data_IF_138471167768
#
_entry.id   IF_138471167768
#
_cell.length_a   1.000
_cell.length_b   1.000
_cell.length_c   1.000
_cell.angle_alpha   90.00
_cell.angle_beta   90.00
_cell.angle_gamma   90.00
#
_symmetry.space_group_name_H-M   'P 1'
#
loop_
_entity.id
_entity.type
_entity.pdbx_description
1 polymer ?
#
# COMPACT_ATOMS: atom_id res chain seq x y z
N UNK A 1 -10.51 -13.59 -11.15
CA UNK A 1 -10.68 -14.26 -9.80
C UNK A 1 -9.87 -15.02 -9.61
N UNK A 2 -9.27 -14.79 -8.19
CA UNK A 2 -8.53 -16.21 -7.81
C UNK A 2 -9.49 -16.50 -6.23
N UNK A 3 -9.88 -18.15 -5.96
CA UNK A 3 -10.88 -18.11 -5.25
C UNK A 3 -10.22 -19.59 -5.07
N UNK A 4 -10.35 -19.47 -3.49
CA UNK A 4 -9.84 -20.94 -2.59
C UNK A 4 -11.22 -21.39 -2.00
N UNK A 5 -10.52 -22.54 -0.87
CA UNK A 5 -11.48 -22.89 0.43
C UNK A 5 -11.79 -21.76 1.54
N UNK A 6 -10.75 -20.94 1.50
CA UNK A 6 -11.04 -19.71 2.41
C UNK A 6 -10.70 -18.21 2.09
N UNK A 7 -10.50 -18.04 0.81
CA UNK A 7 -10.71 -16.38 0.01
C UNK A 7 -11.00 -16.56 -1.07
N UNK A 8 -12.10 -15.13 -1.20
CA UNK A 8 -11.52 -15.26 -3.21
C UNK A 8 -11.07 -13.64 -3.20
N UNK A 9 -10.58 -13.49 -3.95
CA UNK A 9 -9.58 -12.57 -4.56
C UNK A 9 -10.14 -11.87 -5.96
N UNK A 10 -10.42 -10.59 -6.25
CA UNK A 10 -10.98 -10.31 -7.29
C UNK A 10 -9.52 -8.99 -7.94
N UNK A 11 -9.10 -9.21 -9.12
CA UNK A 11 -8.44 -8.02 -9.54
C UNK A 11 -8.88 -7.89 -11.09
N UNK A 12 -8.69 -6.72 -11.48
CA UNK A 12 -8.63 -6.05 -12.75
C UNK A 12 -7.46 -5.65 -13.47
N UNK A 13 -7.39 -6.13 -14.38
CA UNK A 13 -5.58 -5.82 -15.06
C UNK A 13 -5.84 -4.60 -15.45
N UNK A 14 -7.11 -4.47 -16.39
CA UNK A 14 -7.21 -2.91 -16.69
C UNK A 14 -7.32 -1.62 -16.43
N UNK A 15 -6.74 -2.10 -15.13
CA UNK A 15 -7.35 -1.01 -13.94
C UNK A 15 -5.59 -1.31 -12.81
N UNK A 16 -4.68 -1.11 -13.95
CA UNK A 16 -3.51 -0.94 -12.87
C UNK A 16 -2.78 -2.69 -12.24
N UNK A 17 -3.87 -3.54 -12.48
CA UNK A 17 -4.12 -4.73 -11.69
C UNK A 17 -4.49 -4.41 -10.28
N UNK A 18 -5.27 -3.67 -9.93
CA UNK A 18 -6.30 -3.22 -8.83
C UNK A 18 -6.77 -4.41 -8.33
N UNK A 19 -6.84 -4.55 -6.83
CA UNK A 19 -7.39 -5.39 -6.28
C UNK A 19 -8.57 -5.03 -6.03
N UNK A 20 -9.53 -5.32 -6.37
CA UNK A 20 -11.10 -4.70 -6.05
C UNK A 20 -12.09 -5.49 -4.60
N UNK A 21 -11.56 -6.32 -4.31
CA UNK A 21 -11.96 -7.46 -3.65
C UNK A 21 -11.24 -8.23 -2.59
N UNK A 22 -11.41 -8.49 -1.68
CA UNK A 22 -10.47 -9.84 -0.60
C UNK A 22 -11.51 -10.39 0.24
N UNK A 23 -12.45 -11.20 -0.04
CA UNK A 23 -13.02 -11.81 1.07
C UNK A 23 -12.93 -13.04 1.50
N UNK A 24 -13.08 -12.87 2.73
CA UNK A 24 -12.41 -14.23 3.54
C UNK A 24 -14.12 -14.97 3.69
N UNK A 25 -13.91 -16.28 2.93
CA UNK A 25 -15.20 -17.25 2.82
C UNK A 25 -15.70 -18.28 4.05
N UNK A 26 -14.53 -18.19 4.92
CA UNK A 26 -15.28 -18.73 6.14
C UNK A 26 -16.43 -17.73 6.79
N UNK A 27 -16.18 -16.10 6.82
CA UNK A 27 -17.20 -15.22 7.42
C UNK A 27 -18.18 -14.74 6.60
N UNK A 28 -18.37 -15.05 5.41
CA UNK A 28 -18.37 -14.21 4.40
C UNK A 28 -18.28 -12.62 4.32
N UNK A 29 -16.84 -12.42 4.87
CA UNK A 29 -16.30 -10.72 5.17
C UNK A 29 -15.74 -10.16 3.78
N UNK A 30 -15.95 -9.10 3.20
CA UNK A 30 -15.24 -8.07 2.16
C UNK A 30 -14.19 -7.47 3.14
N UNK A 31 -13.39 -7.17 2.95
CA UNK A 31 -11.74 -6.27 3.74
C UNK A 31 -11.88 -5.01 3.21
N UNK A 32 -11.74 -5.01 1.83
CA UNK A 32 -11.27 -3.94 1.28
C UNK A 32 -12.51 -2.84 1.19
N UNK A 33 -12.28 -1.42 1.85
CA UNK A 33 -13.38 -0.51 0.91
C UNK A 33 -13.64 -0.61 -0.58
N UNK A 34 -14.94 -0.43 -0.29
CA UNK A 34 -15.38 -0.54 -1.99
C UNK A 34 -15.82 1.36 -2.04
N UNK A 35 -15.38 2.50 -3.06
CA UNK A 35 -15.77 3.67 -3.25
C UNK A 35 -17.52 3.19 -4.39
N UNK A 36 -18.41 3.79 -3.20
CA UNK A 36 -20.16 3.85 -4.09
C UNK A 36 -20.20 4.50 -5.07
N UNK A 37 -19.14 5.83 -4.98
CA UNK A 37 -19.82 6.82 -6.08
C UNK A 37 -19.07 7.16 -6.85
N UNK A 38 -18.53 5.82 -7.23
CA UNK A 38 -17.48 6.42 -8.22
C UNK A 38 -17.71 4.66 -9.29
N UNK A 39 -17.96 4.82 -10.58
CA UNK A 39 -17.61 3.47 -11.05
C UNK A 39 -16.42 3.21 -11.89
N UNK A 40 -16.15 1.99 -11.53
CA UNK A 40 -14.19 1.67 -11.60
C UNK A 40 -14.77 1.25 -13.32
N UNK A 41 -13.37 2.59 -13.93
CA UNK A 41 -13.10 2.62 -15.61
C UNK A 41 -11.97 2.98 -15.62
N UNK A 42 -11.20 2.40 -16.48
CA UNK A 42 -9.49 3.31 -16.98
C UNK A 42 -9.73 4.63 -16.82
N UNK A 43 -9.08 5.42 -16.00
CA UNK A 43 -8.81 7.34 -15.97
C UNK A 43 -8.51 7.58 -17.29
N UNK A 44 -9.52 8.72 -17.75
CA UNK A 44 -8.89 9.68 -18.86
C UNK A 44 -7.30 10.37 -18.39
N UNK A 45 -6.31 10.42 -19.47
CA UNK A 45 -5.19 10.86 -19.07
C UNK A 45 -4.54 11.18 -17.87
N UNK A 46 -4.92 9.71 -17.31
CA UNK A 46 -4.37 9.45 -15.72
C UNK A 46 -4.87 10.58 -14.97
N UNK A 47 -5.99 11.28 -15.00
CA UNK A 47 -6.71 11.79 -13.89
C UNK A 47 -6.99 11.16 -12.69
N UNK A 48 -6.36 11.75 -11.81
CA UNK A 48 -6.57 11.29 -10.51
C UNK A 48 -8.25 11.89 -9.60
N UNK A 49 -8.55 12.50 -10.26
CA UNK A 49 -10.04 12.80 -9.78
C UNK A 49 -10.71 12.14 -10.24
N UNK A 50 -10.56 10.88 -11.27
CA UNK A 50 -11.80 9.68 -11.54
C UNK A 50 -11.18 8.81 -10.73
N UNK A 51 -10.35 8.77 -10.04
CA UNK A 51 -9.66 7.48 -9.45
C UNK A 51 -10.84 7.14 -8.15
N UNK A 52 -10.92 5.80 -7.73
CA UNK A 52 -11.81 5.02 -6.90
C UNK A 52 -11.09 5.15 -5.33
N UNK A 53 -11.77 5.73 -3.90
CA UNK A 53 -10.74 6.39 -2.93
C UNK A 53 -10.91 4.25 -2.30
N UNK A 54 -11.49 3.22 -3.24
CA UNK A 54 -11.31 1.66 -2.43
C UNK A 54 -10.14 1.05 -3.32
N UNK A 55 -9.90 -0.47 -2.58
CA UNK A 55 -9.49 -1.55 -3.28
C UNK A 55 -7.73 -1.75 -2.82
N UNK A 56 -7.07 -2.02 -3.47
CA UNK A 56 -5.98 -2.28 -3.52
C UNK A 56 -4.92 -1.77 -4.86
N UNK A 57 -4.27 -0.63 -4.91
CA UNK A 57 -3.63 -0.08 -5.84
C UNK A 57 -1.84 -0.07 -5.99
N UNK A 58 -0.98 -0.27 -6.35
CA UNK A 58 0.21 -0.64 -6.81
C UNK A 58 0.53 0.74 -6.86
N UNK A 59 1.45 1.66 -5.95
CA UNK A 59 2.03 2.95 -6.20
C UNK A 59 3.66 2.66 -6.77
N UNK A 60 4.09 3.29 -8.07
CA UNK A 60 5.38 3.49 -7.86
C UNK A 60 5.78 4.37 -9.20
N UNK A 61 6.91 4.62 -9.40
CA UNK A 61 8.15 4.94 -9.16
C UNK A 61 7.70 6.06 -7.86
N UNK A 62 6.70 6.69 -7.66
CA UNK A 62 6.12 7.56 -6.87
C UNK A 62 4.46 7.32 -6.38
N UNK A 63 4.41 8.08 -5.02
CA UNK A 63 3.02 8.35 -4.45
C UNK A 63 2.65 9.69 -4.88
N UNK A 64 3.05 10.51 -4.53
CA UNK A 64 2.44 12.43 -5.04
C UNK A 64 3.07 12.68 -6.24
N UNK A 65 2.68 12.99 -7.21
CA UNK A 65 2.78 13.87 -8.21
C UNK A 65 4.13 14.80 -8.15
N UNK A 66 4.87 14.44 -9.51
CA UNK A 66 6.14 15.14 -9.12
C UNK A 66 7.03 15.24 -10.36
N UNK A 67 7.60 16.02 -10.91
CA UNK A 67 8.26 15.77 -11.86
C UNK A 67 10.24 15.15 -11.10
N UNK A 68 10.89 14.24 -11.93
CA UNK A 68 11.87 13.85 -11.62
C UNK A 68 12.40 13.97 -12.81
N UNK A 69 13.92 13.61 -12.53
CA UNK A 69 14.84 13.27 -13.88
C UNK A 69 15.81 12.16 -13.50
N UNK A 70 16.06 11.01 -14.08
CA UNK A 70 16.78 9.70 -13.50
C UNK A 70 17.74 9.83 -14.68
N UNK A 71 17.05 10.19 -15.72
CA UNK A 71 18.23 9.47 -16.98
C UNK A 71 18.29 11.79 -16.92
N UNK A 72 19.38 11.61 -17.63
CA UNK A 72 20.09 12.71 -17.87
C UNK A 72 18.99 13.60 -19.43
N UNK A 73 18.77 14.12 -19.17
CA UNK A 73 18.37 15.83 -19.88
C UNK A 73 16.96 14.40 -20.34
N UNK A 74 15.74 13.88 -19.39
CA UNK A 74 14.57 13.02 -19.53
C UNK A 74 14.12 13.74 -18.74
N UNK A 75 12.92 14.27 -18.26
CA UNK A 75 12.03 14.74 -17.40
C UNK A 75 10.71 13.79 -17.24
N UNK A 76 10.42 12.82 -16.61
CA UNK A 76 9.37 12.28 -16.28
C UNK A 76 8.53 13.47 -15.54
N UNK A 77 7.22 13.16 -15.80
CA UNK A 77 5.73 13.64 -15.03
C UNK A 77 4.95 12.01 -13.84
N UNK A 78 5.67 12.14 -12.79
CA UNK A 78 4.85 11.04 -12.20
C UNK A 78 3.51 11.50 -11.98
N UNK A 79 2.22 10.92 -11.85
CA UNK A 79 0.92 11.35 -11.69
C UNK A 79 0.82 11.14 -9.88
N UNK A 80 -0.31 11.31 -9.61
CA UNK A 80 -0.71 10.80 -8.30
C UNK A 80 -0.72 9.07 -8.80
N UNK A 81 -0.21 8.95 -7.06
CA UNK A 81 -0.10 7.51 -7.28
C UNK A 81 0.83 6.50 -8.03
N UNK A 82 1.15 7.60 -9.30
CA UNK A 82 2.77 7.36 -10.16
C UNK A 82 1.96 6.89 -11.40
N UNK A 83 2.87 5.60 -11.97
CA UNK A 83 2.75 5.32 -13.39
C UNK A 83 1.69 3.64 -13.62
N UNK A 84 1.58 3.20 -12.54
CA UNK A 84 0.69 1.68 -12.55
C UNK A 84 -0.35 1.52 -12.26
N UNK A 85 -1.07 2.32 -11.47
CA UNK A 85 -2.19 2.57 -11.19
C UNK A 85 -4.04 2.39 -12.52
N UNK A 86 -3.25 3.44 -13.39
CA UNK A 86 -3.84 4.07 -14.00
C UNK A 86 -3.75 2.98 -15.70
N UNK A 87 -2.88 2.11 -15.63
CA UNK A 87 -2.44 1.41 -17.06
C UNK A 87 -3.48 0.00 -16.70
N UNK A 88 -3.07 -0.66 -18.10
CA UNK A 88 -3.67 -2.71 -18.27
C UNK A 88 -2.33 -2.86 -18.06
N UNK A 89 -2.39 -3.81 -17.36
CA UNK A 89 -1.83 -4.86 -17.09
C UNK A 89 -1.83 -6.48 -17.91
N UNK A 90 -0.84 -6.48 -18.96
CA UNK A 90 -0.88 -7.93 -19.45
C UNK A 90 -0.67 -9.21 -18.26
N UNK A 91 -1.48 -9.82 -18.40
CA UNK A 91 -1.06 -11.24 -17.94
C UNK A 91 -0.50 -12.00 -18.57
N UNK A 92 0.95 -12.38 -17.92
CA UNK A 92 1.88 -13.38 -18.43
C UNK A 92 1.72 -14.64 -18.12
N UNK A 93 1.60 -14.87 -17.32
CA UNK A 93 1.28 -16.52 -16.50
C UNK A 93 0.26 -16.46 -15.90
N UNK A 94 -0.48 -17.63 -16.22
CA UNK A 94 -1.36 -18.11 -15.10
C UNK A 94 -1.47 -19.33 -15.10
N UNK A 95 -1.51 -19.90 -13.41
CA UNK A 95 -1.01 -21.48 -13.59
C UNK A 95 -2.46 -21.79 -12.29
N UNK A 96 -2.84 -22.99 -12.80
CA UNK A 96 -3.98 -23.65 -12.16
C UNK A 96 -4.25 -24.91 -11.51
N UNK A 97 -3.65 -24.91 -10.60
CA UNK A 97 -3.48 -26.79 -10.23
C UNK A 97 -4.47 -27.02 -9.44
N UNK A 98 -4.48 -28.50 -8.49
CA UNK A 98 -5.30 -28.75 -7.70
C UNK A 98 -4.76 -28.32 -6.05
N UNK A 99 -3.68 -27.80 -6.42
CA UNK A 99 -2.94 -27.35 -5.33
C UNK A 99 -2.47 -25.49 -5.26
N UNK A 100 -2.74 -24.89 -6.30
CA UNK A 100 -2.45 -23.50 -6.01
C UNK A 100 -2.97 -23.06 -7.68
N UNK A 101 -3.41 -21.46 -7.33
CA UNK A 101 -3.79 -20.35 -8.24
C UNK A 101 -2.39 -19.86 -7.87
N UNK A 102 -1.86 -19.57 -9.27
CA UNK A 102 -0.83 -18.21 -9.52
C UNK A 102 -0.94 -17.23 -10.74
N UNK A 103 -1.11 -16.04 -10.68
CA UNK A 103 -1.36 -15.29 -11.55
C UNK A 103 -0.36 -14.33 -11.87
N UNK A 104 0.72 -13.95 -13.00
CA UNK A 104 1.58 -13.36 -13.45
C UNK A 104 1.05 -11.79 -13.93
N UNK A 105 1.36 -10.78 -13.41
CA UNK A 105 0.77 -9.67 -14.39
C UNK A 105 1.68 -8.84 -14.39
N UNK A 106 2.01 -8.15 -15.55
CA UNK A 106 2.94 -7.02 -15.77
C UNK A 106 2.37 -5.96 -16.65
N UNK A 107 3.40 -4.87 -16.11
CA UNK A 107 2.42 -3.64 -16.37
C UNK A 107 2.73 -3.03 -18.06
N UNK A 108 1.98 -2.08 -18.36
CA UNK A 108 2.43 -1.82 -19.78
C UNK A 108 2.98 -0.20 -19.71
N UNK A 109 3.96 -0.33 -19.25
CA UNK A 109 4.36 1.00 -18.63
C UNK A 109 4.99 2.09 -19.91
N UNK A 110 4.44 3.56 -20.01
CA UNK A 110 4.34 4.21 -20.86
C UNK A 110 5.97 4.35 -21.97
N UNK A 111 7.14 4.31 -21.19
CA UNK A 111 8.33 4.43 -22.03
C UNK A 111 9.21 3.04 -21.63
N UNK A 112 8.66 1.96 -21.22
CA UNK A 112 9.64 0.93 -21.32
C UNK A 112 10.96 0.68 -20.13
N UNK A 113 11.01 2.13 -19.60
CA UNK A 113 12.44 2.13 -18.40
C UNK A 113 12.42 1.23 -17.61
N UNK A 114 11.93 0.84 -17.73
CA UNK A 114 11.36 -0.40 -16.05
C UNK A 114 10.34 -1.04 -16.90
N UNK A 115 10.75 -2.45 -16.29
CA UNK A 115 9.49 -3.60 -16.27
C UNK A 115 9.09 -3.92 -14.68
N UNK A 116 7.70 -3.88 -14.41
CA UNK A 116 7.28 -4.21 -13.33
C UNK A 116 6.25 -5.49 -13.32
N UNK A 117 6.55 -6.44 -12.72
CA UNK A 117 5.66 -7.24 -12.75
C UNK A 117 4.96 -8.05 -11.14
N UNK A 118 3.93 -8.36 -10.64
CA UNK A 118 3.46 -8.79 -9.78
C UNK A 118 2.80 -10.16 -9.99
N UNK A 119 2.85 -10.74 -9.20
CA UNK A 119 2.70 -12.12 -8.98
C UNK A 119 2.03 -12.75 -7.51
N UNK A 120 0.75 -13.07 -7.90
CA UNK A 120 -0.44 -13.55 -6.84
C UNK A 120 -0.60 -15.05 -6.32
N UNK A 121 -0.28 -15.65 -5.72
CA UNK A 121 0.11 -17.10 -5.74
C UNK A 121 -1.22 -17.33 -4.01
N UNK A 122 -2.47 -18.28 -4.78
CA UNK A 122 -3.53 -18.44 -3.88
C UNK A 122 -3.46 -20.15 -3.64
N UNK A 123 -3.05 -21.01 -2.99
CA UNK A 123 -2.48 -22.33 -1.95
C UNK A 123 -4.47 -22.65 -1.76
N UNK A 124 -4.09 -24.08 -2.07
CA UNK A 124 -6.07 -24.00 -2.32
C UNK A 124 -6.43 -24.38 -0.69
N UNK A 125 -5.64 -24.60 0.74
CA UNK A 125 -6.44 -24.55 1.43
C UNK A 125 -5.65 -23.29 2.46
N UNK A 126 -5.46 -22.42 2.03
CA UNK A 126 -3.91 -20.90 2.49
C UNK A 126 -5.56 -20.08 2.45
N UNK A 127 -5.18 -19.57 3.76
CA UNK A 127 -5.77 -18.05 4.47
C UNK A 127 -4.74 -17.09 4.18
N UNK A 128 -4.12 -17.69 3.14
CA UNK A 128 -2.79 -16.30 2.72
C UNK A 128 -2.97 -16.14 0.82
N UNK A 129 -2.82 -14.91 1.03
CA UNK A 129 -2.43 -14.89 -0.75
C UNK A 129 -1.29 -14.17 -0.54
N UNK A 130 -0.17 -15.00 -1.29
CA UNK A 130 1.29 -14.28 -1.23
C UNK A 130 1.22 -13.48 -2.69
N UNK A 131 2.12 -12.44 -2.71
CA UNK A 131 2.05 -11.21 -3.50
C UNK A 131 3.89 -10.91 -3.30
N UNK A 132 4.17 -11.49 -4.77
CA UNK A 132 5.68 -11.38 -5.28
C UNK A 132 5.98 -10.13 -6.32
N UNK A 133 6.64 -9.49 -5.96
CA UNK A 133 7.41 -7.91 -7.08
C UNK A 133 8.48 -8.40 -7.82
N UNK A 134 8.39 -8.03 -8.43
CA UNK A 134 10.10 -7.92 -9.77
C UNK A 134 9.83 -6.58 -10.76
N UNK A 135 11.00 -6.23 -10.17
CA UNK A 135 10.79 -4.82 -10.91
C UNK A 135 12.44 -4.86 -11.57
N UNK A 136 12.74 -4.90 -13.07
CA UNK A 136 13.69 -4.43 -14.19
C UNK A 136 14.00 -2.93 -14.08
N UNK A 137 15.16 -2.28 -14.08
CA UNK A 137 15.35 -1.28 -15.03
C UNK A 137 15.98 -1.72 -16.02
N UNK A 138 15.24 -1.17 -17.45
CA UNK A 138 15.95 -1.38 -18.68
C UNK A 138 16.68 -0.61 -19.01
N UNK A 139 17.49 0.39 -18.31
CA UNK A 139 18.18 1.79 -18.71
C UNK A 139 19.33 1.43 -18.59
N UNK A 140 20.52 1.96 -18.58
CA UNK A 140 21.78 3.08 -18.07
C UNK A 140 21.98 2.93 -16.52
N UNK A 141 20.81 4.18 -16.04
CA UNK A 141 20.81 5.12 -15.53
C UNK A 141 20.13 4.43 -13.86
N UNK A 142 20.82 4.76 -12.88
CA UNK A 142 20.16 4.37 -11.54
C UNK A 142 18.62 4.44 -11.49
N UNK A 143 17.68 3.56 -11.43
CA UNK A 143 16.10 4.27 -10.95
C UNK A 143 16.34 4.06 -8.85
N UNK A 144 16.02 5.62 -8.72
CA UNK A 144 15.17 6.17 -7.71
C UNK A 144 13.79 5.49 -7.54
N UNK A 145 13.61 5.19 -6.43
CA UNK A 145 11.55 4.72 -6.72
C UNK A 145 11.17 4.84 -5.12
N UNK A 146 10.31 5.66 -5.06
CA UNK A 146 9.10 4.46 -3.65
C UNK A 146 8.10 4.30 -4.51
N UNK A 147 8.17 2.68 -3.64
CA UNK A 147 6.29 1.72 -3.80
C UNK A 147 5.82 1.94 -2.34
N UNK A 148 4.39 1.83 -2.64
CA UNK A 148 3.68 0.99 -1.95
C UNK A 148 2.91 0.21 -2.24
N UNK A 149 2.14 -0.86 -1.65
CA UNK A 149 1.45 -1.63 -1.55
C UNK A 149 0.04 -0.34 -1.20
N UNK A 150 -0.80 0.08 -1.95
CA UNK A 150 -1.82 0.51 -1.55
C UNK A 150 -3.48 -0.04 -1.66
N UNK A 151 -3.44 -0.69 -0.03
CA UNK A 151 -4.43 -1.33 -0.03
C UNK A 151 -5.65 -0.51 0.81
N UNK A 152 -6.54 -0.03 0.90
CA UNK A 152 -7.62 0.50 1.54
C UNK A 152 -9.31 -0.43 1.94
N UNK A 153 -8.74 -0.66 3.19
CA UNK A 153 -9.52 -1.16 4.12
C UNK A 153 -10.85 -0.69 4.37
N UNK A 154 -12.63 -1.41 4.53
CA UNK A 154 -13.71 -1.05 5.20
C UNK A 154 -12.96 -1.07 6.78
N UNK A 155 -13.31 -0.24 7.03
CA UNK A 155 -13.30 -0.59 8.78
C UNK A 155 -14.57 0.01 9.55
N UNK A 156 -14.65 -0.09 10.68
CA UNK A 156 -15.76 0.60 11.75
C UNK A 156 -14.82 1.14 12.99
N UNK A 157 -15.56 2.36 13.77
CA UNK A 157 -14.93 2.14 15.18
C UNK A 157 -14.62 1.18 15.71
N UNK A 158 -13.89 1.62 17.07
CA UNK A 158 -13.67 0.08 17.92
C UNK A 158 -12.48 -1.31 17.30
N UNK A 159 -12.38 -0.93 15.78
CA UNK A 159 -11.44 -1.64 15.27
C UNK A 159 -9.95 -1.63 15.72
N UNK A 160 -9.13 -2.22 15.85
CA UNK A 160 -7.39 -2.02 16.08
C UNK A 160 -6.73 -1.99 15.22
N UNK A 161 -5.29 -1.79 15.08
CA UNK A 161 -4.35 -2.30 14.14
C UNK A 161 -3.61 -2.30 15.20
N UNK A 162 -2.80 -3.80 14.99
CA UNK A 162 -1.97 -4.46 15.81
C UNK A 162 -0.42 -4.60 15.22
N UNK A 163 0.77 -4.28 15.34
CA UNK A 163 1.96 -4.64 15.26
C UNK A 163 2.50 -5.18 16.07
N UNK A 164 3.58 -6.57 15.74
CA UNK A 164 4.25 -6.89 16.14
C UNK A 164 5.62 -6.06 16.39
N UNK A 165 5.96 -5.27 16.27
CA UNK A 165 7.38 -4.35 16.58
C UNK A 165 6.41 -2.78 17.35
N UNK A 166 6.39 -3.19 18.39
CA UNK A 166 5.54 -2.41 19.20
C UNK A 166 6.45 -0.87 19.67
N UNK A 167 8.08 -0.77 19.22
CA UNK A 167 9.09 0.04 19.08
C UNK A 167 9.23 0.64 18.13
N UNK A 168 7.85 0.38 17.11
CA UNK A 168 7.88 0.90 16.06
C UNK A 168 7.70 2.86 16.46
N UNK A 169 8.50 3.93 15.37
CA UNK A 169 7.98 5.29 15.43
C UNK A 169 7.40 5.42 14.08
N UNK A 170 6.73 6.05 14.01
CA UNK A 170 6.04 7.27 12.93
C UNK A 170 6.58 8.61 12.64
N UNK A 171 6.91 9.22 11.79
CA UNK A 171 7.19 9.99 11.60
C UNK A 171 5.40 10.86 11.30
N UNK A 172 5.49 12.53 12.49
CA UNK A 172 4.52 13.12 12.34
C UNK A 172 4.51 13.85 10.82
N UNK A 173 3.18 13.75 10.31
CA UNK A 173 3.21 14.41 9.14
C UNK A 173 2.02 15.55 9.54
N UNK A 174 1.96 16.71 8.73
CA UNK A 174 0.59 17.57 9.02
C UNK A 174 -0.48 17.58 9.40
N UNK A 175 -1.54 16.36 8.70
CA UNK A 175 -2.26 15.87 9.63
C UNK A 175 -2.53 15.62 11.01
N UNK A 176 -1.80 15.13 11.52
CA UNK A 176 -1.20 14.36 12.59
C UNK A 176 -1.21 15.26 13.55
N UNK A 177 0.03 16.53 13.40
CA UNK A 177 0.26 17.34 14.24
C UNK A 177 -0.67 18.56 14.20
N UNK A 178 -1.50 19.07 13.06
CA UNK A 178 -2.56 19.77 13.48
C UNK A 178 -3.94 19.61 14.33
N UNK A 179 -3.92 17.71 14.15
CA UNK A 179 -4.99 17.37 14.47
C UNK A 179 -5.13 17.21 16.13
N UNK A 180 -3.71 16.95 16.45
CA UNK A 180 -3.27 16.46 18.20
C UNK A 180 -2.73 17.74 18.35
N UNK A 181 -2.11 18.85 17.99
CA UNK A 181 -1.43 19.76 18.10
C UNK A 181 0.25 19.76 18.50
N UNK A 182 0.79 18.51 18.00
CA UNK A 182 1.93 17.88 18.30
C UNK A 182 3.03 18.41 17.54
N UNK A 183 4.57 18.69 18.13
CA UNK A 183 5.70 19.30 17.19
C UNK A 183 6.61 18.58 17.27
N UNK A 184 6.12 16.69 17.58
CA UNK A 184 7.23 15.85 17.77
C UNK A 184 7.82 15.37 15.92
N UNK A 185 8.60 15.18 15.68
CA UNK A 185 9.44 14.58 14.34
C UNK A 185 8.87 13.61 14.32
N UNK A 186 8.78 12.39 15.28
CA UNK A 186 8.11 10.82 15.49
C UNK A 186 7.52 10.91 16.52
N UNK A 187 6.68 9.68 16.76
CA UNK A 187 5.70 9.55 17.10
C UNK A 187 6.15 7.80 17.71
N UNK A 188 6.39 7.04 18.97
CA UNK A 188 6.44 5.87 18.96
C UNK A 188 5.23 5.16 18.79
N UNK A 189 4.83 3.92 18.45
CA UNK A 189 3.84 3.40 17.89
C UNK A 189 2.74 3.13 19.22
N UNK A 190 3.74 2.70 20.26
CA UNK A 190 3.35 1.77 21.82
C UNK A 190 2.91 3.33 22.67
N UNK A 191 3.30 4.19 22.69
CA UNK A 191 3.72 5.28 23.29
C UNK A 191 2.25 6.31 23.38
N UNK A 192 1.10 6.35 24.22
CA UNK A 192 0.16 7.20 24.53
C UNK A 192 0.77 8.44 25.10
N UNK A 193 0.20 9.56 24.60
CA UNK A 193 1.08 10.73 25.18
C UNK A 193 -0.42 11.44 25.89
N UNK A 194 -0.58 12.89 26.54
CA UNK A 194 -1.58 12.89 27.01
C UNK A 194 -2.07 14.28 26.03
N UNK A 195 -1.38 14.14 24.69
CA UNK A 195 -2.15 14.88 23.75
C UNK A 195 -2.20 14.03 22.39
N UNK A 196 -1.38 12.84 22.20
CA UNK A 196 -1.85 11.66 21.27
C UNK A 196 -2.30 10.49 21.65
N UNK A 197 -3.57 10.18 21.53
CA UNK A 197 -4.27 8.89 22.06
C UNK A 197 -3.09 7.77 20.94
N UNK A 198 -3.83 6.69 21.79
CA UNK A 198 -3.06 5.62 20.93
C UNK A 198 -3.46 5.09 19.33
N UNK A 199 -3.11 5.21 18.35
CA UNK A 199 -2.98 5.53 16.97
C UNK A 199 -3.46 4.14 16.66
N UNK A 200 -3.46 3.06 17.05
CA UNK A 200 -4.23 1.81 17.15
C UNK A 200 -5.61 1.55 16.96
N UNK A 201 -6.45 2.27 17.54
CA UNK A 201 -7.81 2.37 17.40
C UNK A 201 -8.19 3.09 16.02
N UNK A 202 -9.27 2.69 15.98
CA UNK A 202 -10.25 3.81 14.46
C UNK A 202 -10.93 4.25 15.30
N UNK A 203 -11.19 5.20 15.01
CA UNK A 203 -11.92 6.56 15.96
C UNK A 203 -13.41 6.26 15.43
N UNK A 204 -13.62 7.32 16.24
CA UNK A 204 -15.80 7.60 15.60
C UNK A 204 -15.69 8.26 14.65
N UNK A 205 -16.98 7.96 14.09
CA UNK A 205 -17.62 7.94 12.71
C UNK A 205 -17.28 9.63 12.72
N UNK A 206 -17.68 10.76 13.89
CA UNK A 206 -17.34 11.95 13.71
C UNK A 206 -16.02 12.45 14.14
N UNK A 207 -14.91 11.73 13.93
CA UNK A 207 -13.79 12.58 14.24
C UNK A 207 -13.23 13.40 13.31
N UNK A 208 -13.23 13.49 12.34
CA UNK A 208 -12.78 13.70 10.78
C UNK A 208 -11.52 14.31 10.81
N UNK A 209 -10.66 13.13 11.22
CA UNK A 209 -9.35 12.62 11.39
C UNK A 209 -8.73 12.11 9.89
N UNK A 210 -7.78 12.98 9.46
CA UNK A 210 -6.94 12.44 8.43
C UNK A 210 -5.58 12.43 8.50
N UNK A 211 -4.78 11.46 8.30
CA UNK A 211 -3.40 11.81 8.10
C UNK A 211 -2.65 10.29 7.28
N UNK A 212 -1.21 11.08 6.98
CA UNK A 212 -0.67 9.57 6.18
C UNK A 212 0.48 9.66 7.12
N UNK A 213 0.96 8.99 8.00
CA UNK A 213 2.57 8.81 8.91
C UNK A 213 3.27 7.30 7.91
N UNK A 214 4.38 8.20 7.91
CA UNK A 214 5.31 6.74 7.82
C UNK A 214 6.30 6.27 8.76
N UNK A 215 6.51 4.71 9.48
CA UNK A 215 7.55 4.24 10.17
C UNK A 215 8.82 5.07 9.96
N UNK A 216 9.55 4.87 11.05
CA UNK A 216 11.01 4.75 10.69
C UNK A 216 11.30 3.95 9.61
N UNK A 217 12.67 3.74 9.48
CA UNK A 217 13.49 2.76 8.44
C UNK A 217 13.33 1.53 9.58
N UNK A 218 12.70 0.45 8.65
CA UNK A 218 12.67 -1.12 9.59
C UNK A 218 13.41 -1.60 9.50
N UNK A 219 14.66 -1.63 8.90
CA UNK A 219 15.82 -2.67 8.62
C UNK A 219 17.13 -2.01 9.53
N UNK A 220 16.84 -1.21 10.54
CA UNK A 220 18.12 -0.70 11.14
C UNK A 220 17.77 -1.33 12.34
N UNK A 221 19.60 -0.55 13.30
CA UNK A 221 19.51 -1.30 14.63
C UNK A 221 19.00 -2.27 15.27
N UNK A 222 18.21 -2.03 15.76
CA UNK A 222 17.11 -3.30 16.93
C UNK A 222 16.10 -3.33 16.11
N UNK A 223 15.95 -3.75 14.75
CA UNK A 223 14.79 -3.86 14.24
C UNK A 223 15.04 -4.19 12.89
N UNK A 224 16.40 -4.57 12.95
CA UNK A 224 16.91 -5.30 11.46
C UNK A 224 16.37 -6.78 11.55
N UNK A 225 16.53 -7.49 9.94
CA UNK A 225 16.00 -8.68 9.63
C UNK A 225 15.17 -9.05 10.48
N UNK A 226 13.65 -7.99 10.79
CA UNK A 226 12.48 -8.81 11.48
C UNK A 226 11.45 -9.52 10.10
N UNK A 227 10.68 -9.99 10.74
CA UNK A 227 9.86 -10.31 9.89
C UNK A 227 8.32 -9.76 11.02
N UNK A 228 7.75 -8.29 9.80
CA UNK A 228 6.95 -7.42 10.47
C UNK A 228 5.26 -8.11 9.94
N UNK A 229 4.60 -8.01 11.14
CA UNK A 229 3.40 -8.29 10.66
C UNK A 229 2.30 -7.07 11.84
N UNK A 230 1.74 -6.74 10.70
CA UNK A 230 0.79 -5.75 10.64
C UNK A 230 -1.01 -6.16 10.22
N UNK A 231 -2.01 -5.99 11.20
CA UNK A 231 -2.97 -6.50 10.99
C UNK A 231 -4.26 -5.46 11.89
N UNK A 232 -5.20 -5.48 10.98
CA UNK A 232 -6.81 -4.87 11.42
C UNK A 232 -7.36 -6.03 12.03
N UNK A 233 -7.85 -5.58 13.44
CA UNK A 233 -8.92 -6.49 13.92
C UNK A 233 -10.41 -5.81 14.01
N UNK A 234 -10.83 -6.68 14.45
CA UNK A 234 -12.04 -6.40 14.78
C UNK A 234 -12.58 -7.63 16.19
N UNK A 235 -12.97 -7.03 17.26
CA UNK A 235 -12.99 -8.17 18.40
C UNK A 235 -14.14 -8.35 18.40
N UNK A 236 -15.24 -7.82 18.11
CA UNK A 236 -16.38 -7.87 18.10
C UNK A 236 -17.12 -9.01 17.08
N UNK A 237 -16.31 -8.78 16.04
CA UNK A 237 -16.28 -9.78 15.34
C UNK A 237 -15.34 -11.44 15.44
N UNK A 238 -14.34 -11.12 15.85
CA UNK A 238 -13.68 -12.19 16.08
C UNK A 238 -12.25 -12.53 15.06
N UNK A 239 -12.14 -11.20 14.35
CA UNK A 239 -12.08 -11.84 12.83
C UNK A 239 -10.47 -10.66 12.67
N UNK A 240 -9.72 -10.92 11.52
CA UNK A 240 -8.84 -9.97 11.30
C UNK A 240 -7.69 -10.46 9.84
N UNK A 241 -7.58 -9.19 9.26
CA UNK A 241 -6.87 -9.51 7.67
C UNK A 241 -5.75 -9.03 8.22
N UNK A 242 -4.72 -8.64 7.39
CA UNK A 242 -3.56 -7.68 7.64
C UNK A 242 -2.04 -8.25 6.89
N UNK A 243 -1.02 -7.48 6.71
CA UNK A 243 0.26 -8.28 6.20
C UNK A 243 1.42 -8.91 6.78
N UNK A 244 2.02 -9.50 5.88
CA UNK A 244 3.59 -10.03 6.28
C UNK A 244 4.57 -10.19 5.88
N UNK A 245 5.62 -9.14 6.21
CA UNK A 245 6.53 -9.11 5.30
C UNK A 245 8.43 -9.17 5.95
N UNK A 246 9.27 -9.16 5.21
CA UNK A 246 10.84 -9.33 6.34
C UNK A 246 10.84 -7.62 5.89
N UNK A 247 11.45 -6.88 6.69
CA UNK A 247 12.05 -5.42 7.06
C UNK A 247 13.58 -5.05 5.75
N UNK A 248 13.91 -6.52 5.76
CA UNK A 248 15.27 -6.55 4.99
C UNK A 248 14.63 -6.14 3.14
N UNK A 249 13.56 -6.16 2.67
CA UNK A 249 13.29 -5.97 1.72
C UNK A 249 12.19 -4.82 1.08
N UNK A 250 11.48 -5.16 2.77
CA UNK A 250 10.07 -3.65 2.61
C UNK A 250 10.75 -2.87 3.78
N UNK A 251 11.31 -1.44 3.70
CA UNK A 251 11.74 -0.62 3.97
C UNK A 251 10.86 -0.20 4.89
N UNK A 252 9.41 0.39 4.92
CA UNK A 252 8.75 1.11 5.91
C UNK A 252 7.09 0.46 5.57
N UNK A 253 6.60 0.76 6.47
CA UNK A 253 5.41 0.71 6.54
C UNK A 253 4.53 2.53 6.75
N UNK A 254 3.44 2.69 5.62
CA UNK A 254 2.67 3.96 5.71
C UNK A 254 1.37 3.15 6.48
N UNK A 255 0.91 3.92 7.10
CA UNK A 255 -0.36 3.76 7.56
C UNK A 255 -1.47 5.28 6.99
N UNK A 256 -2.45 5.15 6.36
CA UNK A 256 -3.23 6.16 5.67
C UNK A 256 -4.37 6.27 6.52
N UNK A 257 -5.05 7.07 7.80
CA UNK A 257 -5.94 7.32 8.46
C UNK A 257 -6.87 7.86 8.07
N UNK A 258 -7.62 7.71 7.00
CA UNK A 258 -8.58 8.93 7.03
C UNK A 258 -10.83 8.13 7.60
N UNK A 259 -10.71 9.25 8.79
CA UNK A 259 -11.75 9.11 9.70
C UNK A 259 -12.68 10.19 9.12
N UNK A 260 -13.35 10.06 7.92
CA UNK A 260 -14.23 11.20 7.35
C UNK A 260 -13.41 12.49 7.11
N UNK A 261 -12.07 12.58 7.67
CA UNK A 261 -10.97 13.69 7.40
C UNK A 261 -10.37 14.46 6.16
N UNK A 262 -10.87 13.64 4.91
CA UNK A 262 -9.90 14.32 3.83
C UNK A 262 -10.90 13.77 2.12
N UNK A 263 -10.85 14.49 1.31
CA UNK A 263 -11.12 13.98 0.23
C UNK A 263 -11.04 14.40 -0.93
N UNK A 264 -10.63 13.61 -1.93
CA UNK A 264 -9.84 14.49 -3.05
C UNK A 264 -10.70 15.54 -4.22
N UNK A 265 -12.26 14.63 -4.24
CA UNK A 265 -12.75 15.43 -5.11
C UNK A 265 -14.11 16.25 -4.93
N UNK A 266 -13.97 16.62 -3.69
CA UNK A 266 -15.40 17.81 -2.86
C UNK A 266 -16.74 16.81 -2.88
N UNK A 267 -16.41 15.40 -2.80
CA UNK A 267 -17.11 13.94 -2.49
C UNK A 267 -16.94 14.18 -1.01
N UNK A 268 -17.46 13.41 -0.03
CA UNK A 268 -18.00 13.21 1.15
C UNK A 268 -16.59 12.16 1.30
N UNK A 269 -15.57 12.84 2.64
CA UNK A 269 -14.82 12.03 3.12
C UNK A 269 -15.11 10.81 3.58
N UNK A 270 -14.46 9.79 2.70
CA UNK A 270 -14.66 8.24 3.05
C UNK A 270 -14.17 8.26 4.49
N UNK A 271 -14.61 6.99 5.08
CA UNK A 271 -14.32 5.83 6.24
C UNK A 271 -13.22 4.81 6.49
N UNK A 272 -12.15 5.50 6.08
CA UNK A 272 -11.07 4.21 5.17
C UNK A 272 -9.82 3.94 6.05
N UNK A 273 -8.95 2.70 6.08
CA UNK A 273 -8.11 3.19 6.56
C UNK A 273 -6.75 2.48 5.10
N UNK A 274 -5.78 2.78 5.19
CA UNK A 274 -4.49 2.44 4.85
C UNK A 274 -4.01 1.69 5.47
N UNK A 275 -2.98 0.57 4.85
CA UNK A 275 -1.85 -0.18 5.44
C UNK A 275 -1.19 -0.30 4.68
N UNK A 276 0.10 0.07 4.27
CA UNK A 276 0.75 0.26 3.10
C UNK A 276 2.34 -0.67 3.51
N UNK A 277 2.63 -1.65 3.22
CA UNK A 277 3.68 -1.86 3.17
C UNK A 277 4.83 -1.02 1.80
N UNK A 278 5.88 -0.35 2.85
CA UNK A 278 6.19 0.34 1.09
C UNK A 278 7.53 0.28 1.84
N UNK A 279 8.37 1.09 0.25
CA UNK A 279 9.89 1.19 0.08
C UNK A 279 9.87 2.68 -0.03
N UNK A 280 10.45 3.18 0.59
CA UNK A 280 10.37 4.94 1.01
C UNK A 280 9.75 5.18 2.07
N UNK A 281 9.99 6.58 3.01
CA UNK A 281 9.71 6.95 3.60
C UNK A 281 8.76 8.47 3.85
N UNK A 282 8.05 8.46 2.34
CA UNK A 282 7.55 9.55 1.90
C UNK A 282 6.93 9.46 0.36
N UNK A 283 5.47 10.25 0.56
CA UNK A 283 4.70 9.78 -0.66
C UNK A 283 6.19 10.47 -2.00
N UNK A 284 6.47 11.72 -2.02
CA UNK A 284 7.35 12.04 -2.89
C UNK A 284 8.62 11.36 -2.44
N UNK A 285 8.78 11.28 -4.50
CA UNK A 285 10.29 10.43 -4.58
C UNK A 285 11.50 11.75 -3.82
N UNK A 286 11.39 13.23 -4.35
CA UNK A 286 12.64 13.56 -3.78
C UNK A 286 12.77 13.84 -2.54
N UNK A 287 11.44 13.93 -1.67
CA UNK A 287 11.97 13.65 -0.52
C UNK A 287 12.24 12.75 0.44
N UNK A 288 12.26 11.24 -0.33
CA UNK A 288 12.77 10.04 -0.42
C UNK A 288 14.42 10.50 -0.38
N UNK A 289 14.41 10.77 -1.27
CA UNK A 289 15.93 10.74 -2.04
C UNK A 289 16.67 11.57 -1.25
N UNK A 290 15.85 12.99 -1.08
CA UNK A 290 16.56 14.10 0.22
C UNK A 290 16.67 13.34 1.18
N UNK A 291 16.21 12.48 2.21
CA UNK A 291 16.62 11.53 2.93
C UNK A 291 17.52 10.62 2.87
N UNK A 292 17.81 10.06 1.97
CA UNK A 292 18.22 8.56 1.50
C UNK A 292 17.67 7.44 1.64
N UNK A 293 16.07 7.58 1.74
CA UNK A 293 15.60 6.77 2.09
C UNK A 293 14.65 6.10 1.02
N UNK A 294 15.13 6.60 -0.41
CA UNK A 294 14.65 6.02 -1.42
C UNK A 294 14.81 4.45 -1.75
N UNK A 295 14.21 3.37 -2.48
CA UNK A 295 14.69 2.45 -3.21
C UNK A 295 15.75 3.02 -4.08
N UNK A 296 16.59 1.95 -4.81
CA UNK A 296 16.98 2.04 -6.08
C UNK A 296 17.25 0.71 -6.66
N UNK A 297 17.05 1.12 -8.27
CA UNK A 297 17.59 -0.14 -8.80
C UNK A 297 19.12 0.27 -9.28
N UNK A 298 19.97 -0.29 -9.76
CA UNK A 298 20.86 -0.04 -10.76
C UNK A 298 20.47 -0.19 -11.77
N UNK A 299 21.46 0.67 -13.00
CA UNK A 299 21.58 0.24 -14.30
C UNK A 299 21.42 -1.06 -14.00
N UNK A 300 20.41 -1.42 -15.68
CA UNK A 300 20.40 -2.84 -15.96
C UNK A 300 20.05 -4.11 -15.00
N UNK A 301 19.73 -3.46 -13.45
CA UNK A 301 19.66 -4.49 -12.40
C UNK A 301 18.27 -4.60 -12.34
N UNK A 302 17.68 -5.81 -11.30
CA UNK A 302 16.32 -5.55 -11.13
C UNK A 302 16.30 -6.24 -9.38
N UNK A 303 15.11 -5.85 -8.90
CA UNK A 303 14.95 -5.72 -7.36
C UNK A 303 13.60 -6.77 -7.21
N UNK A 304 13.70 -7.45 -6.36
CA UNK A 304 12.44 -8.33 -5.69
C UNK A 304 12.25 -8.69 -4.23
N UNK A 305 11.10 -8.41 -4.10
CA UNK A 305 10.35 -8.83 -3.35
C UNK A 305 9.13 -9.04 -2.90
N UNK A 306 8.54 -9.45 -1.87
CA UNK A 306 7.48 -10.63 -1.24
C UNK A 306 6.96 -9.96 -0.42
N UNK A 307 5.71 -9.81 -0.04
CA UNK A 307 4.56 -10.35 0.97
C UNK A 307 3.44 -10.94 1.02
N UNK A 308 2.69 -11.13 2.33
CA UNK A 308 1.49 -11.98 2.22
C UNK A 308 0.30 -11.31 2.89
N UNK A 309 -0.83 -11.22 2.54
CA UNK A 309 -2.24 -10.81 2.86
C UNK A 309 -3.09 -12.24 3.39
N UNK A 310 -3.57 -12.02 4.70
CA UNK A 310 -3.73 -13.26 5.33
C UNK A 310 -4.96 -12.57 5.82
N UNK A 311 -5.98 -13.44 6.64
CA UNK A 311 -6.77 -13.20 7.16
C UNK A 311 -7.01 -14.16 8.42
N UNK A 312 -7.76 -14.37 9.10
CA UNK A 312 -7.91 -15.03 10.89
C UNK A 312 -9.71 -14.96 11.35
#
# INVERSE_FOLDING_TARGET
>A
MLKNSELAITVIPQLGAKVISIVSLKHNREWLAHDKQITLKPAKNNDFSEHDSGGWDECFPGISPQLYEHIPNKTHFSHDHGELWCQAWQITNTHISDEEIILSLQAEVFDSTFTFIRTFTLKKHSKRLLVDYYVKNNTTHNLPFVWSAHPIFAIKPEMRILINNKHMEFKVDEGLSHFYNVNSAFINWSECSTKVPPLNKVMPYNSGFASKVFSKHLNTGTHKDLNIIVKLVDDKAQQSCGFEFSSTNISHLGLWFNYNGWSANEQLPPFVLGIEPCIGNSDSLHKAMASEEEGLIKGNAHKSWHMSFFVN
#
